data_IF_126148337436
#
_entry.id   IF_126148337436
#
_cell.length_a   1.000
_cell.length_b   1.000
_cell.length_c   1.000
_cell.angle_alpha   90.00
_cell.angle_beta   90.00
_cell.angle_gamma   90.00
#
_symmetry.space_group_name_H-M   'P 1'
#
loop_
_entity.id
_entity.type
_entity.pdbx_description
1 polymer ?
#
# COMPACT_ATOMS: atom_id res chain seq x y z
N UNK A 1 -13.77 1.11 3.45
CA UNK A 1 -12.96 -0.14 3.15
C UNK A 1 -11.71 -0.07 3.92
N UNK A 2 -11.22 -1.05 3.74
CA UNK A 2 -9.93 -1.50 4.42
C UNK A 2 -9.37 -2.24 3.56
N UNK A 3 -7.67 -2.15 2.92
CA UNK A 3 -6.84 -2.54 2.57
C UNK A 3 -6.30 -3.01 2.81
N UNK A 4 -5.45 -4.24 2.80
CA UNK A 4 -3.98 -4.96 2.72
C UNK A 4 -3.63 -4.98 1.55
N UNK A 5 -2.11 -4.10 1.47
CA UNK A 5 -1.03 -3.69 0.82
C UNK A 5 -0.07 -4.29 1.20
N UNK A 6 0.60 -5.87 1.02
CA UNK A 6 2.29 -6.16 0.70
C UNK A 6 3.12 -5.90 -0.35
N UNK A 7 4.03 -5.68 0.49
CA UNK A 7 5.65 -5.11 -0.41
C UNK A 7 6.14 -6.40 0.58
N UNK A 8 7.20 -5.91 0.80
CA UNK A 8 8.41 -6.30 1.72
C UNK A 8 8.12 -6.38 2.82
N UNK A 9 6.77 -5.98 3.52
CA UNK A 9 6.14 -5.89 5.19
C UNK A 9 4.90 -6.16 4.29
N UNK A 10 3.82 -5.77 5.22
CA UNK A 10 2.55 -5.87 5.27
C UNK A 10 1.71 -4.32 5.88
N UNK A 11 1.22 -3.75 5.28
CA UNK A 11 0.31 -2.85 6.26
C UNK A 11 -1.28 -2.86 5.77
N UNK A 12 -2.26 -2.42 6.67
CA UNK A 12 -3.49 -2.23 6.55
C UNK A 12 -3.72 -1.34 6.12
N UNK A 13 -4.64 -0.74 5.69
CA UNK A 13 -4.83 1.17 5.53
C UNK A 13 -6.77 0.88 5.12
N UNK A 14 -7.38 2.28 6.43
CA UNK A 14 -8.57 2.45 6.18
C UNK A 14 -8.91 3.62 5.52
N UNK A 15 -9.82 3.46 4.42
CA UNK A 15 -10.10 4.96 3.70
C UNK A 15 -11.84 4.52 3.04
N UNK A 16 -11.95 5.69 2.72
CA UNK A 16 -13.25 5.67 1.71
C UNK A 16 -13.08 5.41 0.53
N UNK A 17 -12.32 4.92 0.01
CA UNK A 17 -11.60 4.77 -1.60
C UNK A 17 -10.58 4.02 -1.92
N UNK A 18 -9.97 4.23 -3.06
CA UNK A 18 -8.67 3.67 -3.05
C UNK A 18 -7.72 5.04 -3.36
N UNK A 19 -8.73 5.82 -3.82
CA UNK A 19 -7.67 6.81 -3.92
C UNK A 19 -7.21 7.43 -2.30
N UNK A 20 -8.05 7.54 -1.25
CA UNK A 20 -7.70 7.81 -0.37
C UNK A 20 -6.61 6.73 -0.03
N UNK A 21 -6.41 5.35 -0.08
CA UNK A 21 -5.82 4.40 0.61
C UNK A 21 -4.51 4.64 -0.12
N UNK A 22 -4.55 4.90 -1.09
CA UNK A 22 -3.43 4.96 -2.31
C UNK A 22 -2.18 6.40 -1.59
N UNK A 23 -3.11 7.12 -1.10
CA UNK A 23 -2.33 8.38 -0.82
C UNK A 23 -2.24 8.16 1.01
N UNK A 24 -2.81 7.65 1.81
CA UNK A 24 -2.30 7.49 2.96
C UNK A 24 -1.01 6.19 2.49
N UNK A 25 -1.08 5.20 1.54
CA UNK A 25 0.12 4.39 1.51
C UNK A 25 1.43 5.11 1.39
N UNK A 26 1.68 6.46 0.43
CA UNK A 26 2.69 7.20 -0.02
C UNK A 26 3.02 7.93 1.47
N UNK A 27 2.25 7.98 2.46
CA UNK A 27 2.47 8.81 3.15
C UNK A 27 3.41 8.16 4.41
N UNK A 28 3.02 6.73 4.76
CA UNK A 28 3.47 5.75 5.42
C UNK A 28 4.95 6.77 6.32
N UNK A 29 5.34 6.50 7.07
CA UNK A 29 6.21 6.27 7.79
C UNK A 29 7.25 5.61 7.51
N UNK A 30 6.84 4.83 6.74
CA UNK A 30 8.23 3.56 6.30
C UNK A 30 8.57 4.07 5.23
N UNK A 31 8.42 4.94 4.69
CA UNK A 31 8.84 5.58 3.53
C UNK A 31 9.76 7.16 3.86
N UNK A 32 10.62 7.06 4.88
CA UNK A 32 11.17 7.48 5.42
C UNK A 32 12.19 8.04 5.01
N UNK A 33 13.27 8.74 5.02
CA UNK A 33 14.24 9.38 3.79
C UNK A 33 15.24 8.17 4.44
N UNK A 34 15.80 7.81 5.50
CA UNK A 34 16.19 7.10 6.18
C UNK A 34 15.78 5.26 5.19
N UNK A 35 14.87 5.33 5.32
CA UNK A 35 14.09 3.46 4.94
C UNK A 35 14.13 3.94 3.29
N UNK A 36 13.87 5.25 2.76
CA UNK A 36 13.85 4.98 1.09
C UNK A 36 15.64 5.13 0.59
N UNK A 37 16.46 5.29 1.77
CA UNK A 37 18.07 5.24 1.41
C UNK A 37 18.32 3.90 1.21
N UNK A 38 18.32 3.19 2.54
CA UNK A 38 18.74 1.90 2.68
C UNK A 38 17.90 0.73 1.65
N UNK A 39 16.27 0.89 1.41
CA UNK A 39 15.92 -0.12 0.97
C UNK A 39 14.59 0.48 -0.19
N UNK A 40 15.22 1.86 -0.84
CA UNK A 40 13.81 2.50 -1.66
C UNK A 40 13.45 1.31 -2.91
N UNK A 41 14.14 0.09 -3.48
CA UNK A 41 13.92 -0.67 -4.42
C UNK A 41 12.91 -1.47 -3.90
N UNK A 42 12.93 -1.74 -2.58
CA UNK A 42 12.22 -2.90 -1.62
C UNK A 42 11.09 -2.47 -1.46
N UNK A 43 10.87 -1.14 -0.71
CA UNK A 43 9.93 -0.57 -0.05
C UNK A 43 9.25 -0.19 -1.51
N UNK A 44 9.78 0.13 -2.09
CA UNK A 44 8.59 0.70 -3.38
C UNK A 44 7.70 -0.52 -4.37
N UNK A 45 8.17 -1.44 -3.91
CA UNK A 45 7.47 -2.85 -4.90
C UNK A 45 6.80 -3.23 -4.11
N UNK A 46 5.38 -2.98 -4.60
CA UNK A 46 4.14 -3.75 -3.97
C UNK A 46 3.54 -5.03 -4.86
N UNK A 47 3.82 -5.96 -4.18
CA UNK A 47 3.35 -7.26 -4.63
C UNK A 47 1.98 -7.41 -4.87
N UNK A 48 1.15 -6.89 -3.67
CA UNK A 48 -0.52 -7.56 -3.32
C UNK A 48 -1.49 -6.43 -2.66
N UNK A 49 -2.34 -5.87 -3.75
CA UNK A 49 -3.08 -5.20 -3.64
C UNK A 49 -4.62 -5.63 -2.90
N UNK A 50 -5.07 -6.24 -1.60
CA UNK A 50 -6.42 -7.06 -1.71
C UNK A 50 -7.19 -6.07 -0.65
N UNK A 51 -8.73 -6.45 -0.80
CA UNK A 51 -9.64 -6.26 0.38
C UNK A 51 -8.99 -7.15 1.16
N UNK A 52 -9.14 -6.18 3.24
CA UNK A 52 -8.34 -7.04 4.03
C UNK A 52 -10.02 -8.03 4.52
N UNK A 53 -11.07 -7.67 4.27
CA UNK A 53 -11.96 -8.46 4.57
C UNK A 53 -12.65 -10.01 3.55
N UNK A 54 -12.60 -9.31 2.64
CA UNK A 54 -13.22 -10.16 1.16
C UNK A 54 -11.42 -11.39 0.07
N UNK A 55 -10.49 -10.37 0.94
CA UNK A 55 -9.41 -11.21 -0.17
C UNK A 55 -9.42 -10.88 -1.06
N UNK A 56 -10.57 -10.11 -1.98
CA UNK A 56 -10.69 -9.35 -3.33
C UNK A 56 -9.33 -8.92 -3.89
N UNK A 57 -8.91 -9.25 -4.83
CA UNK A 57 -8.04 -8.92 -5.42
C UNK A 57 -8.28 -7.31 -5.91
N UNK A 58 -7.25 -6.04 -5.47
CA UNK A 58 -7.89 -4.62 -5.69
C UNK A 58 -6.51 -3.82 -6.59
N UNK A 59 -5.61 -4.64 -6.99
CA UNK A 59 -4.54 -4.02 -7.49
C UNK A 59 -4.81 -3.49 -8.78
N UNK A 60 -5.61 -3.67 -9.20
CA UNK A 60 -5.96 -2.92 -10.34
C UNK A 60 -6.58 -1.62 -10.39
N UNK A 61 -7.27 -1.33 -9.54
CA UNK A 61 -8.11 -0.23 -8.89
C UNK A 61 -7.06 1.10 -8.11
N UNK A 62 -5.88 -0.14 -7.66
CA UNK A 62 -5.21 0.46 -6.73
C UNK A 62 -4.31 1.58 -8.03
N UNK A 63 -3.78 0.94 -8.97
CA UNK A 63 -3.05 1.06 -10.42
C UNK A 63 -3.99 2.55 -11.06
N UNK A 64 -5.06 2.33 -11.35
CA UNK A 64 -5.86 3.41 -11.48
C UNK A 64 -6.12 4.53 -10.93
N UNK A 65 -6.33 4.50 -9.77
CA UNK A 65 -5.99 5.78 -8.71
C UNK A 65 -5.02 6.67 -8.91
#
# INVERSE_FOLDING_TARGET
MEVRIKFSAEVYIKGEDMSEIKSKFEMLPLFSADALEDNSAEFGEILLVEDAETYKDLRKEYDKS
#
